data_IF_501871168055
#
_entry.id   IF_501871168055
#
_cell.length_a   1.000
_cell.length_b   1.000
_cell.length_c   1.000
_cell.angle_alpha   90.00
_cell.angle_beta   90.00
_cell.angle_gamma   90.00
#
_symmetry.space_group_name_H-M   'P 1'
#
loop_
_entity.id
_entity.type
_entity.pdbx_description
1 polymer ?
#
# COMPACT_ATOMS: atom_id res chain seq x y z
N UNK A 1 -2.32 39.61 0.01
CA UNK A 1 -2.97 39.96 -0.61
C UNK A 1 -4.28 38.67 -0.20
N UNK A 2 -5.44 39.45 -0.88
CA UNK A 2 -6.65 38.67 -0.60
C UNK A 2 -6.76 37.92 -1.67
N UNK A 3 -7.50 36.44 -1.68
CA UNK A 3 -7.54 35.42 -2.30
C UNK A 3 -8.58 36.28 -3.32
N UNK A 4 -8.57 36.43 -5.09
CA UNK A 4 -9.71 36.94 -5.84
C UNK A 4 -10.67 36.35 -5.75
N UNK A 5 -11.35 35.02 -5.38
CA UNK A 5 -12.94 34.90 -4.77
C UNK A 5 -13.45 35.76 -3.44
N UNK A 6 -13.10 36.31 -2.90
CA UNK A 6 -13.09 37.58 -1.65
C UNK A 6 -13.34 38.70 -2.21
N UNK A 7 -13.30 39.24 -3.25
CA UNK A 7 -13.30 40.13 -3.95
C UNK A 7 -14.45 39.58 -4.95
N UNK A 8 -14.98 38.89 -5.41
CA UNK A 8 -15.83 38.09 -6.60
C UNK A 8 -16.95 37.71 -6.19
N UNK A 9 -17.15 37.58 -4.57
CA UNK A 9 -18.59 36.74 -4.30
C UNK A 9 -19.25 37.53 -4.08
N UNK A 10 -18.80 38.89 -4.20
CA UNK A 10 -20.10 39.95 -3.74
C UNK A 10 -20.73 40.77 -5.07
N UNK A 11 -20.37 39.83 -6.36
CA UNK A 11 -20.83 40.18 -7.53
C UNK A 11 -21.85 40.13 -7.83
N UNK A 12 -23.43 40.75 -8.52
CA UNK A 12 -24.11 40.60 -8.33
C UNK A 12 -25.07 39.45 -9.26
N UNK A 13 -24.25 39.37 -10.39
CA UNK A 13 -24.31 37.51 -11.24
C UNK A 13 -24.20 36.65 -10.23
N UNK A 14 -23.33 36.41 -9.25
CA UNK A 14 -23.07 35.02 -8.00
C UNK A 14 -24.26 35.34 -6.83
N UNK A 15 -24.81 36.54 -6.71
CA UNK A 15 -25.85 36.47 -5.72
C UNK A 15 -26.85 36.00 -6.16
N UNK A 16 -27.61 36.11 -7.29
CA UNK A 16 -28.86 35.65 -7.72
C UNK A 16 -28.93 34.21 -7.85
N UNK A 17 -27.71 33.59 -7.80
CA UNK A 17 -28.13 32.34 -7.52
C UNK A 17 -28.15 31.90 -6.09
N UNK A 18 -27.27 32.59 -5.26
CA UNK A 18 -27.77 32.09 -3.89
C UNK A 18 -29.44 32.27 -3.01
N UNK A 19 -29.70 33.11 -3.71
CA UNK A 19 -30.99 33.43 -3.65
C UNK A 19 -32.11 32.51 -3.88
N UNK A 20 -31.77 31.61 -5.00
CA UNK A 20 -32.46 30.96 -5.73
C UNK A 20 -32.31 29.25 -5.04
N UNK A 21 -30.74 29.11 -5.01
CA UNK A 21 -30.95 27.81 -3.77
C UNK A 21 -31.83 27.59 -2.87
N UNK A 22 -32.77 26.70 -2.93
CA UNK A 22 -33.60 26.16 -1.93
C UNK A 22 -34.94 26.17 -2.02
N UNK A 23 -35.48 27.28 -3.34
CA UNK A 23 -36.75 27.29 -3.07
C UNK A 23 -37.25 26.02 -4.37
N UNK A 24 -38.13 25.25 -4.02
CA UNK A 24 -38.60 24.07 -4.22
C UNK A 24 -39.94 24.72 -5.41
N UNK A 25 -40.56 25.23 -6.53
CA UNK A 25 -40.94 25.13 -7.70
C UNK A 25 -42.27 24.09 -7.38
N UNK A 26 -43.28 24.43 -6.64
CA UNK A 26 -44.71 23.69 -6.58
C UNK A 26 -45.44 24.00 -8.13
N UNK A 27 -45.96 22.77 -8.47
CA UNK A 27 -46.31 22.60 -9.32
C UNK A 27 -48.09 22.75 -9.51
N UNK A 28 -48.53 23.08 -10.57
CA UNK A 28 -49.95 23.78 -10.86
C UNK A 28 -50.51 22.28 -10.76
N UNK A 29 -51.83 22.13 -9.47
CA UNK A 29 -52.66 21.08 -9.25
C UNK A 29 -53.89 21.07 -10.70
N UNK A 30 -53.76 20.10 -11.06
CA UNK A 30 -55.21 19.21 -12.32
C UNK A 30 -56.34 18.71 -11.34
N UNK A 31 -57.22 19.89 -12.09
CA UNK A 31 -58.78 19.91 -11.91
C UNK A 31 -59.18 18.26 -12.65
N UNK A 32 -59.79 17.26 -11.28
CA UNK A 32 -60.50 16.28 -11.96
C UNK A 32 -62.22 16.63 -12.40
N UNK A 33 -62.34 16.64 -13.36
CA UNK A 33 -63.96 16.38 -13.91
C UNK A 33 -64.10 14.90 -14.29
N UNK A 34 -64.88 14.37 -13.08
CA UNK A 34 -65.85 12.78 -13.52
C UNK A 34 -67.30 12.56 -13.96
N UNK A 35 -66.92 12.36 -15.42
CA UNK A 35 -68.55 11.79 -15.46
C UNK A 35 -68.47 10.44 -16.49
N UNK A 36 -69.13 9.62 -15.60
CA UNK A 36 -69.09 8.07 -15.78
C UNK A 36 -69.90 7.44 -17.06
N UNK A 37 -69.04 6.35 -17.68
CA UNK A 37 -70.65 5.21 -18.01
C UNK A 37 -71.37 5.30 -19.07
N UNK A 38 -71.61 4.22 -20.07
CA UNK A 38 -71.12 3.20 -20.37
C UNK A 38 -71.35 3.10 -21.86
N UNK A 39 -70.73 2.17 -22.87
CA UNK A 39 -71.06 1.49 -23.70
C UNK A 39 -70.14 0.12 -23.98
N UNK A 40 -70.66 -1.27 -23.81
CA UNK A 40 -69.56 -2.10 -24.35
C UNK A 40 -69.47 -2.17 -25.93
N UNK A 41 -68.75 -2.68 -26.14
CA UNK A 41 -68.14 -3.72 -27.48
C UNK A 41 -66.91 -4.49 -26.71
N UNK A 42 -67.07 -5.78 -27.31
CA UNK A 42 -66.11 -6.76 -27.46
C UNK A 42 -65.33 -6.80 -28.51
N UNK A 43 -63.97 -6.31 -28.33
CA UNK A 43 -62.82 -6.62 -29.24
C UNK A 43 -61.58 -7.44 -28.78
N UNK A 44 -61.64 -8.60 -29.82
CA UNK A 44 -60.30 -8.66 -29.54
C UNK A 44 -58.80 -7.76 -29.63
N UNK A 45 -58.50 -6.95 -29.11
CA UNK A 45 -57.14 -7.18 -28.75
C UNK A 45 -55.86 -7.52 -28.45
N UNK A 46 -55.47 -7.81 -29.73
CA UNK A 46 -54.00 -8.14 -30.32
C UNK A 46 -53.35 -7.24 -28.81
N UNK A 47 -52.89 -7.99 -28.30
CA UNK A 47 -52.00 -6.89 -27.11
C UNK A 47 -50.68 -6.96 -27.83
N UNK A 48 -50.41 -5.90 -29.04
CA UNK A 48 -49.78 -5.33 -29.31
C UNK A 48 -48.64 -4.29 -28.15
N UNK A 49 -48.10 -5.20 -27.49
CA UNK A 49 -47.40 -4.19 -26.43
C UNK A 49 -46.42 -3.25 -27.03
N UNK A 50 -46.76 -1.86 -26.48
CA UNK A 50 -46.25 -0.80 -26.71
C UNK A 50 -45.22 -0.35 -26.36
N UNK A 51 -44.02 -0.14 -27.38
CA UNK A 51 -42.84 -0.19 -27.57
C UNK A 51 -42.25 0.53 -26.45
N UNK A 52 -41.58 -0.09 -25.52
CA UNK A 52 -40.86 0.32 -24.45
C UNK A 52 -40.39 2.01 -24.65
N UNK A 53 -41.13 2.73 -23.67
CA UNK A 53 -40.55 4.15 -23.73
C UNK A 53 -39.27 4.15 -23.34
N UNK A 54 -38.94 5.35 -24.21
CA UNK A 54 -37.54 6.32 -24.29
C UNK A 54 -36.81 5.70 -22.91
N UNK A 55 -37.81 6.20 -21.83
CA UNK A 55 -37.08 6.13 -20.35
C UNK A 55 -36.02 4.39 -20.25
N UNK A 56 -37.23 3.50 -20.12
CA UNK A 56 -37.02 2.10 -20.21
C UNK A 56 -35.65 1.90 -20.80
N UNK A 57 -35.59 1.80 -22.27
CA UNK A 57 -34.75 1.96 -23.18
C UNK A 57 -33.62 2.63 -22.50
N UNK A 58 -33.56 3.70 -22.14
CA UNK A 58 -32.04 4.86 -21.59
C UNK A 58 -31.64 4.08 -20.28
N UNK A 59 -32.95 3.09 -19.82
CA UNK A 59 -32.17 2.65 -18.20
C UNK A 59 -31.79 1.03 -18.63
N UNK A 60 -31.80 0.59 -19.54
CA UNK A 60 -31.43 -0.45 -20.08
C UNK A 60 -30.36 -0.57 -20.71
N UNK A 61 -29.75 0.82 -21.56
CA UNK A 61 -28.90 1.39 -22.33
C UNK A 61 -27.84 1.38 -20.51
N UNK A 62 -27.75 2.15 -19.62
CA UNK A 62 -27.34 2.45 -18.71
C UNK A 62 -26.64 1.01 -18.19
N UNK A 63 -27.42 -0.19 -17.93
CA UNK A 63 -27.31 -1.11 -17.34
C UNK A 63 -26.15 -1.92 -18.32
N UNK A 64 -26.63 -1.81 -19.43
CA UNK A 64 -25.12 -2.37 -20.38
C UNK A 64 -24.10 -1.93 -20.33
N UNK A 65 -24.10 -0.44 -20.19
CA UNK A 65 -22.84 0.41 -20.16
C UNK A 65 -21.81 0.04 -18.45
N UNK A 66 -22.79 0.18 -17.64
CA UNK A 66 -22.66 -0.44 -16.51
C UNK A 66 -22.05 -1.67 -16.48
N UNK A 67 -22.43 -2.93 -17.01
CA UNK A 67 -21.71 -4.07 -17.06
C UNK A 67 -20.55 -4.35 -17.73
N UNK A 68 -20.40 -3.46 -19.02
CA UNK A 68 -19.29 -3.17 -19.61
C UNK A 68 -18.22 -2.67 -19.01
N UNK A 69 -18.37 -1.96 -17.95
CA UNK A 69 -16.89 -1.41 -17.36
C UNK A 69 -16.41 -2.00 -17.16
N UNK A 70 -14.84 -2.21 -17.38
CA UNK A 70 -14.06 -3.37 -17.32
C UNK A 70 -13.33 -3.26 -15.90
N UNK A 71 -14.34 -3.47 -14.68
CA UNK A 71 -13.97 -3.42 -13.81
C UNK A 71 -12.69 -4.97 -12.84
N UNK A 72 -12.99 -6.00 -13.66
CA UNK A 72 -12.43 -7.15 -13.74
C UNK A 72 -10.94 -6.60 -14.10
N UNK A 73 -10.44 -6.30 -15.32
CA UNK A 73 -9.35 -5.91 -15.63
C UNK A 73 -8.55 -5.10 -14.75
N UNK A 74 -9.76 -3.62 -14.42
CA UNK A 74 -9.09 -2.65 -13.28
C UNK A 74 -8.26 -3.47 -11.60
N UNK A 75 -9.41 -4.31 -11.45
CA UNK A 75 -9.32 -5.04 -9.80
C UNK A 75 -7.50 -5.90 -10.25
N UNK A 76 -7.47 -6.60 -11.43
CA UNK A 76 -6.19 -7.80 -11.78
C UNK A 76 -4.94 -6.39 -11.62
N UNK A 77 -5.17 -5.15 -12.39
CA UNK A 77 -4.59 -4.14 -12.25
C UNK A 77 -4.15 -3.28 -11.50
N UNK A 78 -4.97 -3.42 -10.45
CA UNK A 78 -4.60 -2.79 -9.09
C UNK A 78 -3.80 -3.98 -7.99
N UNK A 79 -4.28 -5.24 -8.16
CA UNK A 79 -3.53 -6.30 -7.47
C UNK A 79 -2.31 -6.50 -7.90
N UNK A 80 -2.24 -6.69 -9.03
CA UNK A 80 -0.57 -6.47 -9.64
C UNK A 80 0.23 -5.35 -9.20
N UNK A 81 -0.24 -4.11 -9.12
CA UNK A 81 0.46 -3.29 -8.78
C UNK A 81 0.77 -3.10 -7.02
N UNK A 82 -0.36 -3.97 -6.28
CA UNK A 82 -0.08 -3.90 -5.27
C UNK A 82 1.02 -5.39 -4.62
N UNK A 83 1.11 -5.98 -5.64
CA UNK A 83 1.92 -7.56 -5.41
C UNK A 83 3.39 -6.64 -5.82
N UNK A 84 3.16 -6.18 -6.96
CA UNK A 84 4.76 -5.50 -7.06
C UNK A 84 5.53 -4.50 -6.39
N UNK A 85 5.00 -3.83 -5.41
CA UNK A 85 5.08 -2.89 -4.71
C UNK A 85 4.91 -3.52 -3.43
N UNK A 86 4.76 -4.67 -2.74
CA UNK A 86 5.02 -5.39 -1.80
C UNK A 86 6.91 -6.19 -2.17
N UNK A 87 6.69 -6.83 -3.48
CA UNK A 87 7.92 -7.23 -3.89
C UNK A 87 9.07 -6.74 -3.51
N UNK A 88 8.80 -5.35 -4.35
CA UNK A 88 9.94 -4.33 -4.59
C UNK A 88 10.55 -4.29 -3.23
N UNK A 89 9.28 -3.87 -2.22
CA UNK A 89 9.95 -3.44 -0.70
C UNK A 89 10.57 -4.53 0.14
N UNK A 90 10.33 -5.66 -0.55
CA UNK A 90 10.63 -6.62 0.16
C UNK A 90 11.92 -7.21 0.05
N UNK A 91 12.13 -7.30 -1.81
CA UNK A 91 13.30 -7.53 -1.82
C UNK A 91 14.51 -6.16 -1.81
N UNK A 92 13.97 -4.37 -1.90
CA UNK A 92 14.50 -3.89 -0.87
C UNK A 92 15.32 -3.98 0.65
N UNK A 93 14.85 -4.51 1.49
CA UNK A 93 14.65 -5.16 2.43
C UNK A 93 15.48 -6.49 2.79
N UNK A 94 15.45 -7.47 2.12
CA UNK A 94 16.96 -8.03 1.76
C UNK A 94 18.04 -8.04 1.27
N UNK A 95 17.75 -6.74 0.37
CA UNK A 95 19.24 -6.64 -0.09
C UNK A 95 20.19 -5.43 0.99
N UNK A 96 19.51 -5.00 2.24
CA UNK A 96 19.80 -4.22 3.32
C UNK A 96 20.92 -5.77 4.05
N UNK A 97 19.56 -6.22 4.59
CA UNK A 97 19.97 -7.17 5.59
C UNK A 97 21.03 -8.03 5.27
N UNK A 98 21.10 -8.33 3.60
CA UNK A 98 22.24 -9.25 3.02
C UNK A 98 23.48 -8.33 3.30
N UNK A 99 23.29 -6.74 2.73
CA UNK A 99 24.50 -6.10 2.94
C UNK A 99 24.99 -5.84 3.69
N UNK A 100 24.43 -5.49 5.25
CA UNK A 100 25.05 -5.53 6.13
C UNK A 100 25.43 -7.15 6.77
N UNK A 101 24.65 -8.40 6.50
CA UNK A 101 25.12 -9.34 7.28
C UNK A 101 26.75 -9.61 6.60
N UNK A 102 27.11 -9.02 5.10
CA UNK A 102 28.36 -9.31 4.53
C UNK A 102 29.17 -8.59 5.18
N UNK A 103 28.84 -7.06 5.17
CA UNK A 103 29.53 -6.59 6.10
C UNK A 103 30.07 -7.05 7.13
N UNK A 104 29.30 -7.00 8.35
CA UNK A 104 29.59 -8.00 9.48
C UNK A 104 30.38 -8.98 9.17
N UNK A 105 30.40 -9.81 8.56
CA UNK A 105 31.05 -11.38 8.33
C UNK A 105 32.59 -10.62 7.71
N UNK A 106 32.69 -10.00 6.87
CA UNK A 106 33.78 -9.34 6.62
C UNK A 106 34.25 -8.55 8.03
N UNK A 107 33.87 -7.77 8.42
CA UNK A 107 34.89 -7.35 9.75
C UNK A 107 34.78 -8.36 10.31
N UNK A 108 34.39 -9.29 10.72
CA UNK A 108 34.82 -10.36 11.80
C UNK A 108 35.62 -11.38 11.37
N UNK A 109 36.00 -11.37 10.32
CA UNK A 109 37.22 -11.93 8.95
C UNK A 109 38.03 -11.66 9.05
N UNK A 110 38.56 -9.87 8.98
CA UNK A 110 39.80 -8.81 9.22
C UNK A 110 39.76 -9.31 10.96
N UNK A 111 38.90 -8.69 11.97
CA UNK A 111 39.46 -9.16 13.15
C UNK A 111 40.12 -10.48 13.53
N UNK A 112 39.82 -11.87 13.26
CA UNK A 112 40.28 -13.33 13.42
C UNK A 112 41.43 -13.06 12.64
N UNK A 113 41.85 -12.34 11.26
CA UNK A 113 43.00 -12.32 10.18
C UNK A 113 44.15 -11.38 11.27
N UNK A 114 43.97 -10.43 11.73
CA UNK A 114 44.59 -9.67 12.69
C UNK A 114 45.00 -10.28 13.79
N UNK A 115 43.87 -10.92 14.68
CA UNK A 115 44.44 -11.45 16.06
C UNK A 115 44.97 -12.99 15.71
N UNK A 116 45.21 -13.82 14.42
CA UNK A 116 46.19 -14.91 13.83
C UNK A 116 47.63 -14.16 13.89
N UNK A 117 47.80 -13.07 13.04
CA UNK A 117 48.74 -12.18 12.87
C UNK A 117 49.28 -11.95 14.12
N UNK A 118 48.75 -11.28 15.45
CA UNK A 118 48.82 -11.26 16.81
C UNK A 118 49.48 -12.15 17.64
N UNK A 119 48.93 -13.21 17.53
CA UNK A 119 49.21 -13.96 18.06
C UNK A 119 50.38 -14.90 17.79
N UNK A 120 50.80 -15.29 16.72
CA UNK A 120 51.92 -15.42 15.81
C UNK A 120 53.11 -14.42 16.08
N UNK A 121 52.98 -13.14 16.34
CA UNK A 121 53.84 -12.19 16.01
C UNK A 121 55.40 -12.28 17.50
N UNK A 122 55.93 -12.51 17.06
CA UNK A 122 57.43 -12.44 18.32
C UNK A 122 57.85 -11.59 18.91
N UNK A 123 57.65 -11.65 20.37
CA UNK A 123 58.12 -10.41 20.84
C UNK A 123 59.82 -10.09 21.25
N UNK A 124 60.65 -10.91 20.87
CA UNK A 124 61.86 -11.24 21.76
C UNK A 124 62.83 -9.94 20.98
N UNK A 125 62.44 -9.34 19.86
CA UNK A 125 63.31 -8.41 19.31
C UNK A 125 62.74 -7.13 19.62
N UNK A 126 61.62 -7.08 20.28
CA UNK A 126 60.45 -5.83 20.77
C UNK A 126 61.59 -4.92 22.01
N UNK A 127 61.16 -3.53 22.40
CA UNK A 127 61.68 -3.45 23.78
C UNK A 127 60.98 -3.98 24.99
N UNK A 128 60.79 -3.68 26.38
CA UNK A 128 60.43 -4.22 27.13
C UNK A 128 58.85 -3.72 27.44
N UNK A 129 58.99 -2.76 27.10
CA UNK A 129 57.64 -1.31 27.39
C UNK A 129 56.62 -2.08 25.80
N UNK A 130 57.15 -2.46 24.71
CA UNK A 130 56.67 -2.93 23.46
C UNK A 130 55.85 -4.44 24.06
N UNK A 131 56.88 -5.34 24.59
CA UNK A 131 57.22 -6.69 25.00
C UNK A 131 55.64 -6.75 25.91
N UNK A 132 55.90 -6.13 26.58
CA UNK A 132 54.56 -6.02 27.44
C UNK A 132 53.15 -5.99 27.15
N UNK A 133 53.02 -4.71 26.24
CA UNK A 133 52.28 -4.56 25.47
C UNK A 133 51.52 -5.34 24.54
N UNK A 134 52.33 -6.14 23.78
CA UNK A 134 51.87 -6.91 22.91
C UNK A 134 51.26 -8.21 23.70
N UNK A 135 52.20 -8.51 24.68
CA UNK A 135 52.28 -10.38 25.58
C UNK A 135 50.59 -9.63 26.19
N UNK A 136 50.09 -8.24 26.45
CA UNK A 136 48.70 -8.20 27.26
C UNK A 136 47.83 -8.57 25.88
N UNK A 137 47.97 -7.91 24.99
CA UNK A 137 47.30 -8.38 23.38
C UNK A 137 47.29 -9.99 23.29
N UNK A 138 48.48 -10.23 23.44
CA UNK A 138 47.97 -12.05 23.03
C UNK A 138 47.31 -12.52 23.99
N UNK A 139 47.37 -12.41 25.00
CA UNK A 139 46.88 -13.10 26.33
C UNK A 139 44.94 -12.52 26.42
N UNK A 140 45.09 -11.70 25.99
CA UNK A 140 43.57 -10.93 25.83
C UNK A 140 42.79 -12.15 24.54
N UNK A 141 43.47 -11.68 23.24
CA UNK A 141 42.93 -12.41 22.06
C UNK A 141 42.69 -14.25 22.26
N UNK A 142 43.59 -14.70 23.39
CA UNK A 142 43.74 -16.22 23.82
C UNK A 142 42.44 -16.59 24.45
N UNK A 143 42.21 -15.47 25.68
CA UNK A 143 41.30 -15.77 26.45
C UNK A 143 39.68 -15.20 25.79
N UNK A 144 39.62 -14.47 24.87
CA UNK A 144 39.00 -14.61 24.16
C UNK A 144 38.18 -15.70 23.14
N UNK A 145 39.54 -16.03 22.55
CA UNK A 145 39.15 -17.18 21.44
C UNK A 145 39.02 -18.64 23.02
N UNK A 146 39.27 -19.05 23.91
CA UNK A 146 38.86 -19.91 24.73
C UNK A 146 38.00 -20.13 24.95
N UNK A 147 37.04 -18.98 25.40
CA UNK A 147 35.72 -18.23 25.98
C UNK A 147 34.89 -19.30 24.42
N UNK A 148 34.93 -18.66 23.41
CA UNK A 148 34.22 -18.92 22.46
C UNK A 148 34.58 -20.64 21.78
N UNK A 149 35.42 -21.44 22.55
CA UNK A 149 35.51 -22.93 22.68
C UNK A 149 34.80 -23.62 23.64
N UNK A 150 34.81 -22.89 24.63
CA UNK A 150 33.70 -23.38 25.89
C UNK A 150 32.40 -22.90 25.81
N UNK A 151 32.18 -22.28 25.00
CA UNK A 151 30.29 -22.06 25.40
C UNK A 151 29.30 -22.72 24.22
N UNK A 152 30.22 -23.81 23.28
CA UNK A 152 29.26 -24.60 22.87
C UNK A 152 28.54 -25.61 23.02
N UNK A 153 28.75 -26.14 24.46
CA UNK A 153 28.63 -27.12 24.94
C UNK A 153 27.13 -27.51 25.55
N UNK A 154 26.00 -26.74 25.15
CA UNK A 154 24.54 -27.46 25.27
C UNK A 154 23.42 -27.92 24.12
N UNK A 155 23.96 -28.81 23.63
CA UNK A 155 22.65 -29.51 22.86
C UNK A 155 22.22 -30.30 23.50
N UNK A 156 20.76 -29.41 24.34
CA UNK A 156 19.32 -30.19 24.56
C UNK A 156 18.63 -30.31 23.05
N UNK A 157 18.71 -31.73 22.77
CA UNK A 157 18.40 -32.67 22.14
C UNK A 157 16.59 -33.06 22.84
N UNK A 158 15.51 -33.00 22.65
CA UNK A 158 14.44 -33.42 23.31
C UNK A 158 14.45 -34.49 22.31
N UNK A 159 14.40 -35.65 23.25
CA UNK A 159 13.46 -37.50 22.73
C UNK A 159 12.53 -36.94 22.71
N UNK A 160 11.72 -37.88 21.71
CA UNK A 160 9.90 -37.75 21.57
C UNK A 160 9.38 -38.29 22.76
#
# INVERSE_FOLDING_TARGET
MEHCWCLLRHQPKWQQHISTVGKKRKSPEKVTNVVDVDQAKEDIEVLVERPPGKKAEKERERKRKSIEGNDGEIKTALAKMTEDRATTMEERRNATLKADLERSAAFKLKKKKWEAKMMLLDLSGLNAMQQEYFSYIQRKIYEEWRKDIGGTSTCNTPFP
#
